data_IF_578305906188
#
_entry.id   IF_578305906188
#
_cell.length_a   1.000
_cell.length_b   1.000
_cell.length_c   1.000
_cell.angle_alpha   90.00
_cell.angle_beta   90.00
_cell.angle_gamma   90.00
#
_symmetry.space_group_name_H-M   'P 1'
#
loop_
_entity.id
_entity.type
_entity.pdbx_description
1 polymer ?
#
# COMPACT_ATOMS: atom_id res chain seq x y z
N UNK A 1 33.57 44.86 -18.18
CA UNK A 1 32.27 44.31 -17.09
C UNK A 1 33.34 44.64 -15.71
N UNK A 2 33.09 45.76 -14.68
CA UNK A 2 33.16 46.25 -13.35
C UNK A 2 33.47 45.11 -12.37
N UNK A 3 34.27 44.95 -11.69
CA UNK A 3 34.09 43.90 -10.43
C UNK A 3 32.85 43.98 -9.62
N UNK A 4 31.80 45.33 -9.67
CA UNK A 4 31.23 45.95 -8.58
C UNK A 4 29.83 45.08 -9.31
N UNK A 5 29.72 45.29 -10.74
CA UNK A 5 28.19 45.16 -10.94
C UNK A 5 28.24 43.47 -11.31
N UNK A 6 29.15 42.45 -11.33
CA UNK A 6 29.12 41.29 -10.90
C UNK A 6 28.82 40.82 -9.74
N UNK A 7 29.11 41.30 -8.37
CA UNK A 7 28.90 41.42 -7.32
C UNK A 7 27.53 41.77 -6.60
N UNK A 8 27.18 42.62 -7.50
CA UNK A 8 25.45 43.09 -7.35
C UNK A 8 24.84 42.11 -7.95
N UNK A 9 25.05 41.61 -9.13
CA UNK A 9 24.13 40.54 -10.10
C UNK A 9 24.33 39.16 -8.98
N UNK A 10 25.14 38.38 -8.19
CA UNK A 10 25.62 37.81 -7.25
C UNK A 10 24.45 37.81 -6.15
N UNK A 11 24.46 39.22 -5.33
CA UNK A 11 24.07 39.30 -4.61
C UNK A 11 22.40 39.47 -4.72
N UNK A 12 21.11 40.06 -5.65
CA UNK A 12 20.39 39.66 -6.22
C UNK A 12 19.69 38.42 -6.61
N UNK A 13 20.36 37.31 -7.00
CA UNK A 13 20.43 36.01 -6.86
C UNK A 13 19.79 35.01 -5.55
N UNK A 14 20.76 35.40 -4.87
CA UNK A 14 20.78 34.91 -3.43
C UNK A 14 19.35 35.11 -2.78
N UNK A 15 18.70 36.57 -2.83
CA UNK A 15 17.49 36.58 -2.70
C UNK A 15 16.22 36.05 -3.06
N UNK A 16 16.16 35.49 -4.23
CA UNK A 16 15.26 34.84 -4.97
C UNK A 16 14.82 33.44 -4.42
N UNK A 17 16.26 32.80 -3.94
CA UNK A 17 15.73 31.38 -3.63
C UNK A 17 15.13 31.29 -2.65
N UNK A 18 14.45 32.00 -1.41
CA UNK A 18 13.62 31.74 -0.27
C UNK A 18 11.93 31.74 -1.14
N UNK A 19 11.58 31.99 -2.00
CA UNK A 19 10.59 32.51 -2.76
C UNK A 19 10.03 31.02 -3.15
N UNK A 20 10.76 30.21 -4.09
CA UNK A 20 10.48 29.01 -4.46
C UNK A 20 9.64 27.79 -3.26
N UNK A 21 10.43 27.81 -2.22
CA UNK A 21 10.40 27.22 -1.28
C UNK A 21 9.03 27.18 -0.21
N UNK A 22 8.14 28.68 -0.39
CA UNK A 22 6.89 28.68 0.01
C UNK A 22 5.55 28.19 -1.08
N UNK A 23 6.17 28.10 -2.44
CA UNK A 23 5.17 27.92 -3.37
C UNK A 23 4.31 25.89 -2.87
N UNK A 24 4.64 25.19 -1.99
CA UNK A 24 4.50 24.06 -1.17
C UNK A 24 3.39 24.33 -0.46
N UNK A 25 3.13 25.55 0.61
CA UNK A 25 2.74 25.36 1.72
C UNK A 25 1.11 25.72 1.27
N UNK A 26 0.22 25.52 -0.22
CA UNK A 26 -0.95 26.07 -0.06
C UNK A 26 -1.52 25.24 -0.86
N UNK A 27 -0.75 23.67 -1.43
CA UNK A 27 -1.56 22.51 -1.88
C UNK A 27 -2.59 21.94 -1.03
N UNK A 28 -3.56 21.85 -1.00
CA UNK A 28 -4.64 20.63 -0.18
C UNK A 28 -4.66 19.06 -1.08
N UNK A 29 -4.29 18.31 -0.25
CA UNK A 29 -4.41 16.86 -0.98
C UNK A 29 -5.44 16.08 -0.11
N UNK A 30 -5.95 15.43 -1.44
CA UNK A 30 -7.11 14.37 -0.77
C UNK A 30 -7.00 13.30 -1.28
N UNK A 31 -7.30 12.53 -0.68
CA UNK A 31 -6.80 10.99 -0.30
C UNK A 31 -8.14 10.24 0.47
N UNK A 32 -7.95 9.02 -0.25
CA UNK A 32 -9.44 8.07 0.49
C UNK A 32 -8.46 6.89 0.91
N UNK A 33 -8.97 6.05 1.64
CA UNK A 33 -8.34 4.61 2.04
C UNK A 33 -9.37 3.81 2.70
N UNK A 34 -9.04 2.56 2.05
CA UNK A 34 -9.84 1.69 2.53
C UNK A 34 -8.96 0.48 2.68
N UNK A 35 -9.44 -0.03 3.78
CA UNK A 35 -9.33 -0.55 5.04
C UNK A 35 -10.26 -1.26 6.06
N UNK A 36 -9.98 -2.92 6.18
CA UNK A 36 -11.09 -3.68 7.02
C UNK A 36 -10.65 -3.42 8.50
N UNK A 37 -9.53 -2.78 8.76
CA UNK A 37 -9.03 -2.72 10.14
C UNK A 37 -9.59 -1.30 10.57
N UNK A 38 -10.14 -1.18 11.89
CA UNK A 38 -10.40 0.12 12.28
C UNK A 38 -9.17 1.59 12.51
N UNK A 39 -9.99 2.61 12.47
CA UNK A 39 -8.42 3.86 12.09
C UNK A 39 -7.72 3.77 13.75
N UNK A 40 -7.96 3.22 14.75
CA UNK A 40 -7.24 2.73 15.83
C UNK A 40 -6.24 1.50 15.81
N UNK A 41 -6.48 0.30 14.99
CA UNK A 41 -5.21 -0.63 14.65
C UNK A 41 -3.97 -0.01 14.29
N UNK A 42 -3.10 -0.85 14.61
CA UNK A 42 -1.62 -0.10 14.75
C UNK A 42 -1.05 0.41 13.46
N UNK A 43 -1.02 -0.50 12.18
CA UNK A 43 -0.88 -0.34 10.67
C UNK A 43 -1.72 0.83 10.48
N UNK A 44 -2.39 0.88 10.54
CA UNK A 44 -3.55 2.42 10.48
C UNK A 44 -3.40 3.81 11.10
N UNK A 45 -3.02 3.80 12.50
CA UNK A 45 -2.08 4.06 12.74
C UNK A 45 -0.88 5.07 12.04
N UNK A 46 0.08 3.97 12.08
CA UNK A 46 1.43 4.36 11.82
C UNK A 46 1.40 4.90 10.38
N UNK A 47 0.53 4.80 9.20
CA UNK A 47 0.10 5.53 8.00
C UNK A 47 0.06 6.71 8.63
N UNK A 48 -0.86 7.26 9.41
CA UNK A 48 -1.20 8.53 9.49
C UNK A 48 -0.15 9.29 10.33
N UNK A 49 0.31 8.53 10.96
CA UNK A 49 1.96 9.38 11.74
C UNK A 49 3.12 9.46 10.81
N UNK A 50 2.89 8.84 9.76
CA UNK A 50 3.72 8.64 8.76
C UNK A 50 3.65 9.80 7.82
N UNK A 51 2.18 9.75 7.22
CA UNK A 51 1.83 10.62 6.49
C UNK A 51 2.81 12.39 7.68
N UNK A 52 1.98 12.22 8.99
CA UNK A 52 2.44 13.41 9.47
C UNK A 52 3.49 13.91 9.70
N UNK A 53 4.77 12.69 9.85
CA UNK A 53 6.23 12.79 9.58
C UNK A 53 6.39 13.01 8.20
N UNK A 54 6.00 13.12 7.45
CA UNK A 54 5.87 13.85 5.89
C UNK A 54 5.61 15.52 5.57
N UNK A 55 4.78 15.77 6.47
CA UNK A 55 4.47 17.31 6.23
C UNK A 55 2.78 17.04 6.05
N UNK A 56 2.72 15.99 5.24
CA UNK A 56 0.57 15.69 5.24
C UNK A 56 0.05 15.42 6.59
N UNK A 57 -0.41 16.85 7.15
CA UNK A 57 -1.57 16.57 8.09
C UNK A 57 -2.74 17.35 8.16
N UNK A 58 -3.70 15.97 8.49
CA UNK A 58 -4.96 16.29 8.34
C UNK A 58 -5.98 17.84 8.80
N UNK A 59 -6.38 18.03 8.30
CA UNK A 59 -6.94 19.67 8.70
C UNK A 59 -6.19 20.44 7.89
N UNK A 60 -5.24 20.82 7.77
CA UNK A 60 -3.98 21.53 7.30
C UNK A 60 -3.93 21.36 5.66
N UNK A 61 -3.45 20.45 5.14
CA UNK A 61 -3.14 20.23 4.28
C UNK A 61 -3.20 18.76 3.28
N UNK A 62 -4.05 18.20 4.09
CA UNK A 62 -4.25 16.79 3.97
C UNK A 62 -6.07 16.44 4.36
N UNK A 63 -6.95 16.07 3.04
CA UNK A 63 -8.12 15.78 3.43
C UNK A 63 -8.23 14.02 3.58
N UNK A 64 -8.22 13.42 4.60
CA UNK A 64 -8.67 12.20 4.20
C UNK A 64 -9.81 11.81 4.56
N UNK A 65 -10.74 11.05 3.10
CA UNK A 65 -12.13 10.44 3.08
C UNK A 65 -12.15 9.30 3.90
N UNK A 66 -12.41 8.72 4.97
CA UNK A 66 -12.39 7.59 6.17
C UNK A 66 -13.58 6.75 6.09
N UNK A 67 -14.15 7.09 4.77
CA UNK A 67 -15.81 6.38 4.84
C UNK A 67 -15.16 4.94 4.43
N UNK A 68 -14.05 4.97 3.97
CA UNK A 68 -13.36 3.11 3.82
C UNK A 68 -12.42 2.53 4.71
N UNK A 69 -12.67 3.24 5.80
CA UNK A 69 -11.72 3.00 7.35
C UNK A 69 -12.81 1.47 8.40
N UNK A 70 -12.53 0.66 8.42
CA UNK A 70 -13.11 -0.34 9.39
C UNK A 70 -14.16 -1.29 8.71
N UNK A 71 -14.64 -1.09 7.03
CA UNK A 71 -15.78 -1.53 6.19
C UNK A 71 -14.37 -2.79 5.78
N UNK A 72 -15.90 -3.60 5.65
CA UNK A 72 -15.35 -5.30 4.88
C UNK A 72 -15.27 -4.89 3.53
N UNK A 73 -14.26 -6.32 3.17
CA UNK A 73 -13.55 -5.81 1.83
C UNK A 73 -14.94 -6.12 0.78
N UNK A 74 -15.66 -6.37 0.34
CA UNK A 74 -16.94 -6.29 -0.17
C UNK A 74 -17.75 -5.53 -0.24
N UNK A 75 -17.36 -4.36 0.27
CA UNK A 75 -17.71 -3.07 0.05
C UNK A 75 -16.68 -2.17 -0.44
N UNK A 76 -15.59 -2.54 -0.39
CA UNK A 76 -14.35 -1.65 -1.26
C UNK A 76 -14.64 -1.07 -2.46
N UNK A 77 -15.40 -2.22 -3.91
CA UNK A 77 -15.49 -1.30 -5.03
C UNK A 77 -16.65 0.20 -4.93
N UNK A 78 -17.82 -0.17 -3.75
CA UNK A 78 -18.90 0.82 -3.98
C UNK A 78 -18.41 1.35 -3.18
N UNK A 79 -17.52 1.95 -2.35
CA UNK A 79 -16.58 3.22 -1.53
C UNK A 79 -15.85 3.80 -2.50
N UNK A 80 -15.09 3.12 -3.07
CA UNK A 80 -14.10 3.20 -4.29
C UNK A 80 -14.81 4.13 -5.57
N UNK A 81 -15.48 3.91 -5.74
CA UNK A 81 -16.61 4.65 -6.88
C UNK A 81 -17.39 6.05 -6.49
N UNK A 82 -17.53 6.25 -4.76
CA UNK A 82 -17.83 7.27 -4.37
C UNK A 82 -16.58 8.20 -3.93
N UNK A 83 -15.75 7.73 -3.68
CA UNK A 83 -14.38 8.09 -3.38
C UNK A 83 -13.73 9.13 -4.88
N UNK A 84 -13.76 8.12 -5.47
CA UNK A 84 -13.84 8.75 -7.18
C UNK A 84 -14.63 9.97 -7.40
N UNK A 85 -15.83 9.87 -7.32
CA UNK A 85 -16.93 11.05 -7.43
C UNK A 85 -16.50 11.95 -6.29
N UNK A 86 -16.08 11.68 -4.94
CA UNK A 86 -15.35 12.94 -4.25
C UNK A 86 -14.49 13.25 -5.00
N UNK A 87 -13.40 13.05 -5.84
CA UNK A 87 -12.03 13.39 -6.51
C UNK A 87 -10.97 13.49 -5.56
N UNK A 88 -10.96 12.07 -5.24
CA UNK A 88 -9.45 11.82 -4.56
C UNK A 88 -8.46 11.57 -5.07
N UNK A 89 -7.07 12.28 -4.96
CA UNK A 89 -5.84 12.23 -5.76
C UNK A 89 -5.06 11.12 -6.01
N UNK A 90 -5.66 10.00 -4.36
CA UNK A 90 -4.67 8.74 -4.53
C UNK A 90 -5.57 7.89 -3.67
N UNK A 91 -6.01 6.68 -3.79
CA UNK A 91 -6.42 5.56 -2.82
C UNK A 91 -5.27 4.62 -2.46
N UNK A 92 -5.79 4.14 -0.84
CA UNK A 92 -4.78 3.54 0.04
C UNK A 92 -5.34 2.47 0.38
N UNK A 93 -4.94 1.12 -0.07
CA UNK A 93 -6.11 -0.37 -0.46
C UNK A 93 -5.17 -0.89 0.73
N UNK A 94 -5.72 -1.84 1.74
CA UNK A 94 -5.30 -2.80 2.27
C UNK A 94 -5.71 -3.70 2.00
N UNK A 95 -5.22 -5.32 2.25
CA UNK A 95 -6.14 -6.58 2.45
C UNK A 95 -5.80 -7.33 1.35
N UNK A 96 -4.32 -6.74 1.13
CA UNK A 96 -3.76 -8.05 -0.14
C UNK A 96 -4.51 -7.83 -1.34
N UNK A 97 -4.20 -8.70 -2.68
CA UNK A 97 -4.20 -8.55 -4.08
C UNK A 97 -6.01 -8.33 -4.43
N UNK A 98 -6.47 -9.64 -3.90
CA UNK A 98 -8.29 -9.50 -4.55
C UNK A 98 -8.97 -8.25 -4.23
N UNK A 99 -8.82 -7.49 -2.79
CA UNK A 99 -9.58 -6.02 -2.64
C UNK A 99 -8.79 -4.99 -3.52
N UNK A 100 -7.37 -4.94 -3.54
CA UNK A 100 -6.69 -4.02 -4.52
C UNK A 100 -7.42 -4.29 -6.11
N UNK A 101 -7.36 -5.42 -6.48
CA UNK A 101 -7.78 -6.04 -7.71
C UNK A 101 -9.34 -5.48 -7.81
N UNK A 102 -10.49 -5.90 -6.82
CA UNK A 102 -11.57 -4.87 -6.76
C UNK A 102 -11.69 -3.71 -6.80
N UNK A 103 -11.47 -2.70 -6.54
CA UNK A 103 -10.69 -1.37 -6.25
C UNK A 103 -10.09 -0.99 -7.33
N UNK A 104 -9.31 -1.37 -8.29
CA UNK A 104 -9.00 -1.09 -9.87
C UNK A 104 -9.97 -1.38 -10.84
N UNK A 105 -10.59 -2.14 -10.57
CA UNK A 105 -12.08 -2.59 -11.77
C UNK A 105 -12.74 -1.61 -11.94
N UNK A 106 -12.70 -1.02 -10.63
CA UNK A 106 -13.71 0.79 -10.47
C UNK A 106 -13.36 1.85 -10.51
N UNK A 107 -11.97 2.29 -10.13
CA UNK A 107 -11.21 3.14 -10.20
C UNK A 107 -9.70 3.06 -11.11
N UNK A 108 -9.44 2.54 -12.57
CA UNK A 108 -8.80 2.30 -13.01
C UNK A 108 -8.05 3.82 -13.34
N UNK A 109 -8.60 4.83 -13.38
CA UNK A 109 -7.95 6.55 -13.34
C UNK A 109 -7.50 7.12 -12.49
N UNK A 110 -7.76 6.62 -10.97
CA UNK A 110 -6.85 6.76 -9.65
C UNK A 110 -6.01 6.07 -9.36
N UNK A 111 -5.05 6.61 -8.83
CA UNK A 111 -3.74 5.92 -8.37
C UNK A 111 -3.61 5.16 -7.20
N UNK A 112 -3.49 3.94 -7.30
CA UNK A 112 -4.12 3.26 -5.87
C UNK A 112 -2.54 2.59 -5.77
N UNK A 113 -2.22 3.08 -3.98
CA UNK A 113 -1.02 2.25 -3.60
C UNK A 113 -1.91 1.21 -2.63
N UNK A 114 -1.04 0.32 -3.03
CA UNK A 114 -1.72 -1.04 -2.16
C UNK A 114 -0.61 -2.08 -1.45
N UNK A 115 -0.78 -2.55 -0.38
CA UNK A 115 -0.02 -3.38 0.13
C UNK A 115 -0.72 -4.95 -0.01
N UNK A 116 0.58 -5.76 -1.05
CA UNK A 116 0.06 -6.78 -1.61
C UNK A 116 1.33 -7.83 -0.99
N UNK A 117 0.87 -9.15 -0.82
CA UNK A 117 1.95 -10.55 -0.86
C UNK A 117 3.50 -10.73 -1.93
N UNK A 118 2.95 -10.52 -2.96
CA UNK A 118 3.67 -10.06 -4.21
C UNK A 118 3.39 -9.13 -5.56
N UNK A 119 3.01 -8.34 -5.16
CA UNK A 119 2.84 -7.59 -6.66
C UNK A 119 2.81 -7.38 -8.00
N UNK A 120 4.43 -8.52 -7.92
CA UNK A 120 4.71 -9.06 -9.34
C UNK A 120 3.97 -10.21 -9.89
N UNK A 121 4.48 -11.19 -8.80
CA UNK A 121 3.70 -12.44 -9.07
C UNK A 121 2.63 -12.46 -9.53
N UNK A 122 1.42 -11.41 -8.55
CA UNK A 122 0.11 -11.86 -8.40
C UNK A 122 0.17 -10.39 -9.67
N UNK A 123 0.67 -9.94 -10.96
CA UNK A 123 0.11 -9.65 -11.56
C UNK A 123 -0.69 -7.79 -11.54
N UNK A 124 -0.59 -7.38 -10.02
CA UNK A 124 -0.77 -6.29 -9.81
C UNK A 124 0.63 -4.89 -10.48
N UNK A 125 1.31 -5.35 -10.08
CA UNK A 125 2.76 -4.43 -11.25
C UNK A 125 3.69 -5.41 -11.99
N UNK A 126 3.86 -4.50 -13.22
CA UNK A 126 4.60 -5.08 -14.07
C UNK A 126 6.44 -5.55 -13.31
N UNK A 127 6.86 -4.36 -12.62
CA UNK A 127 8.38 -4.86 -11.60
C UNK A 127 7.61 -4.23 -10.62
N UNK A 128 8.89 -4.15 -9.79
CA UNK A 128 9.28 -3.37 -8.55
C UNK A 128 9.45 -1.76 -8.87
N UNK A 129 10.34 -1.81 -9.94
CA UNK A 129 10.91 -0.14 -10.25
C UNK A 129 10.21 0.23 -11.41
N UNK A 130 9.20 -0.30 -12.23
CA UNK A 130 8.47 0.27 -12.89
C UNK A 130 7.16 -0.35 -12.92
N UNK A 131 5.85 -0.69 -12.23
CA UNK A 131 5.23 -0.91 -12.16
C UNK A 131 4.19 -0.78 -13.39
N UNK A 132 4.12 -0.04 -14.35
CA UNK A 132 3.26 0.23 -15.51
C UNK A 132 1.80 0.64 -15.44
N UNK A 133 1.11 0.54 -14.55
CA UNK A 133 -0.28 0.86 -14.33
C UNK A 133 -0.35 1.58 -13.17
N UNK A 134 -1.78 1.72 -12.75
CA UNK A 134 -2.63 2.88 -11.91
C UNK A 134 -1.96 2.34 -10.63
N UNK A 135 -1.61 1.03 -10.23
CA UNK A 135 -1.57 0.46 -9.12
C UNK A 135 0.10 0.53 -8.87
N UNK A 136 0.69 0.81 -7.36
CA UNK A 136 2.35 1.03 -6.75
C UNK A 136 1.85 0.27 -5.31
N UNK A 137 3.00 -0.18 -4.68
CA UNK A 137 2.87 -0.13 -3.37
C UNK A 137 3.76 -0.63 -2.88
N UNK A 138 3.81 -2.35 -1.93
CA UNK A 138 4.46 -2.74 -0.96
C UNK A 138 4.19 -4.07 -0.98
N UNK A 139 5.41 -4.76 -1.45
CA UNK A 139 5.40 -6.64 -1.86
C UNK A 139 6.29 -7.22 -0.28
N UNK A 140 5.13 -7.32 0.60
CA UNK A 140 5.73 -8.02 1.85
C UNK A 140 6.32 -9.30 1.74
N UNK A 141 6.69 -10.14 0.81
CA UNK A 141 7.22 -11.04 -0.02
C UNK A 141 6.48 -12.69 1.42
N UNK A 142 5.41 -12.29 2.15
CA UNK A 142 5.08 -13.37 3.09
C UNK A 142 4.71 -14.81 2.70
N UNK A 143 4.59 -15.01 1.47
CA UNK A 143 4.76 -16.69 1.02
C UNK A 143 5.56 -17.41 0.90
N UNK A 144 7.26 -16.20 0.78
CA UNK A 144 8.39 -17.04 0.54
C UNK A 144 8.55 -17.76 1.96
N UNK A 145 8.21 -17.35 2.85
CA UNK A 145 8.39 -17.61 4.42
C UNK A 145 7.22 -18.68 4.83
N UNK A 146 6.30 -18.94 4.21
CA UNK A 146 5.22 -19.91 4.28
C UNK A 146 6.20 -21.48 4.80
N UNK A 147 6.61 -21.68 3.25
CA UNK A 147 7.19 -22.95 3.06
C UNK A 147 8.14 -23.34 4.39
N UNK A 148 8.87 -22.01 4.55
CA UNK A 148 10.05 -22.06 6.01
C UNK A 148 9.13 -22.06 7.56
N UNK A 149 8.22 -21.74 7.71
CA UNK A 149 7.41 -21.80 8.56
C UNK A 149 6.92 -23.08 8.66
N UNK A 150 6.37 -23.81 8.09
CA UNK A 150 5.80 -25.54 7.63
C UNK A 150 7.05 -26.17 7.97
N UNK A 151 7.81 -25.97 7.18
CA UNK A 151 9.44 -26.88 7.75
C UNK A 151 9.67 -26.63 8.93
N UNK A 152 9.72 -25.40 9.73
CA UNK A 152 10.01 -25.40 11.12
C UNK A 152 9.34 -26.00 12.18
N UNK A 153 8.03 -26.07 12.04
CA UNK A 153 6.81 -26.67 12.19
C UNK A 153 7.02 -27.91 12.68
N UNK A 154 7.31 -28.47 11.15
CA UNK A 154 7.54 -30.01 11.19
C UNK A 154 8.69 -30.38 11.71
N UNK A 155 9.86 -30.05 11.76
CA UNK A 155 10.59 -30.02 12.18
C UNK A 155 10.90 -30.18 14.14
N UNK A 156 9.96 -28.89 14.65
CA UNK A 156 9.34 -29.16 16.05
C UNK A 156 8.40 -30.24 16.28
N UNK A 157 7.70 -31.17 15.77
CA UNK A 157 6.86 -31.90 15.67
C UNK A 157 7.25 -33.17 15.27
N UNK A 158 8.28 -34.29 15.39
CA UNK A 158 8.68 -35.11 14.82
C UNK A 158 7.37 -36.53 14.74
N UNK A 159 6.90 -36.50 13.57
CA UNK A 159 6.13 -37.66 13.29
C UNK A 159 4.81 -36.96 13.64
N UNK A 160 4.72 -35.90 12.79
CA UNK A 160 3.51 -35.15 12.20
C UNK A 160 2.80 -35.27 10.73
N UNK A 161 1.86 -36.06 10.72
CA UNK A 161 1.00 -36.59 9.12
C UNK A 161 0.14 -34.99 8.94
N UNK A 162 -0.52 -34.51 9.52
CA UNK A 162 -1.55 -33.64 9.55
C UNK A 162 -0.90 -32.04 10.18
N UNK A 163 -1.38 -31.30 9.33
CA UNK A 163 -1.45 -29.86 10.07
C UNK A 163 -2.96 -29.07 8.94
N UNK A 164 -3.28 -28.17 9.89
CA UNK A 164 -4.34 -27.25 9.54
C UNK A 164 -3.80 -25.90 9.39
N UNK A 165 -4.11 -25.01 8.23
CA UNK A 165 -4.05 -23.65 8.22
C UNK A 165 -5.39 -22.92 8.20
N UNK A 166 -4.69 -21.98 8.92
CA UNK A 166 -6.50 -20.69 8.74
C UNK A 166 -6.29 -19.99 8.24
N UNK A 167 -6.74 -19.84 7.00
CA UNK A 167 -6.62 -18.92 5.83
C UNK A 167 -7.85 -17.99 5.92
N UNK A 168 -8.04 -16.73 5.05
CA UNK A 168 -9.04 -15.90 4.75
C UNK A 168 -8.92 -15.93 3.60
N UNK A 169 -9.79 -16.06 2.61
CA UNK A 169 -10.22 -16.90 0.92
C UNK A 169 -10.28 -15.03 0.64
N UNK A 170 -10.57 -13.83 1.27
CA UNK A 170 -10.73 -13.01 1.19
C UNK A 170 -9.62 -12.18 0.63
N UNK A 171 -8.57 -12.60 1.12
CA UNK A 171 -7.71 -11.82 1.55
C UNK A 171 -5.85 -12.50 0.55
N UNK A 172 -6.58 -13.82 0.67
CA UNK A 172 -5.39 -14.35 0.26
C UNK A 172 -5.26 -15.42 -0.99
N UNK A 173 -4.68 -15.07 -1.73
CA UNK A 173 -4.76 -15.67 -3.42
C UNK A 173 -5.11 -17.45 -3.21
N UNK A 174 -5.68 -18.03 -4.12
CA UNK A 174 -5.59 -19.31 -4.62
C UNK A 174 -4.36 -20.22 -5.03
N UNK A 175 -3.40 -19.23 -5.59
CA UNK A 175 -2.17 -19.64 -5.73
C UNK A 175 -1.25 -19.60 -4.60
N UNK A 176 -1.29 -19.03 -3.38
CA UNK A 176 -0.53 -19.01 -1.86
C UNK A 176 -1.32 -20.12 -0.97
N UNK A 177 -2.35 -20.57 -1.59
CA UNK A 177 -2.81 -21.72 -0.50
C UNK A 177 -2.92 -22.89 -1.28
N UNK A 178 -2.41 -23.01 -2.47
CA UNK A 178 -1.66 -23.84 -3.71
C UNK A 178 -0.47 -24.20 -2.86
N UNK A 179 0.18 -23.10 -3.02
CA UNK A 179 1.54 -23.42 -2.57
C UNK A 179 1.91 -24.03 -0.76
N UNK A 180 1.17 -23.70 -0.46
CA UNK A 180 1.36 -23.68 1.21
C UNK A 180 1.00 -25.43 1.30
N UNK A 181 -0.09 -26.07 0.20
CA UNK A 181 -0.19 -27.54 0.49
C UNK A 181 0.67 -27.72 -0.39
N UNK A 182 1.01 -27.54 -1.28
CA UNK A 182 2.50 -28.94 -2.09
C UNK A 182 3.83 -28.74 -1.17
N UNK A 183 4.03 -27.11 -0.81
CA UNK A 183 4.94 -27.70 0.27
C UNK A 183 4.68 -28.51 1.84
N UNK A 184 3.38 -28.78 1.72
CA UNK A 184 3.15 -29.69 3.10
C UNK A 184 3.17 -31.18 2.57
N UNK A 185 2.65 -31.36 1.60
CA UNK A 185 2.71 -32.66 0.62
C UNK A 185 4.10 -32.60 0.02
N UNK A 186 5.06 -32.57 -0.17
CA UNK A 186 6.18 -32.43 -0.26
C UNK A 186 7.05 -33.19 0.75
N UNK A 187 6.82 -32.77 1.99
CA UNK A 187 7.38 -33.01 3.44
C UNK A 187 6.20 -34.39 3.99
N UNK A 188 5.35 -35.09 3.41
CA UNK A 188 4.32 -36.22 3.60
C UNK A 188 3.48 -35.61 4.72
N UNK A 189 3.28 -34.52 4.71
CA UNK A 189 2.22 -33.80 5.54
C UNK A 189 1.31 -33.69 5.00
N UNK A 190 -0.36 -33.90 5.64
CA UNK A 190 -1.66 -33.42 4.68
C UNK A 190 -1.49 -32.15 5.54
N UNK A 191 -2.23 -31.24 4.68
CA UNK A 191 -2.54 -29.73 4.91
C UNK A 191 -3.95 -29.26 5.18
#
# INVERSE_FOLDING_TARGET
>A
MRRREFIMLLGGAATAWPLTARAQDGRTYRIGILNANPRGYPAVTALFDELRRNGLVEGRNLITDGSGIGIPYPRFPDTARELAKAKVEALVVGGGSPPIRSVQAVAAGIPIIGVADDMVAEGLARSLVQPGGNITGVSLFAPELDGKRQELLIELLPGVRRMAALADPRVQSPQQLQALQDAARARGVEL
#
